data_IF_580092752867
#
_entry.id   IF_580092752867
#
_cell.length_a   1.000
_cell.length_b   1.000
_cell.length_c   1.000
_cell.angle_alpha   90.00
_cell.angle_beta   90.00
_cell.angle_gamma   90.00
#
_symmetry.space_group_name_H-M   'P 1'
#
loop_
_entity.id
_entity.type
_entity.pdbx_description
1 polymer ?
#
# COMPACT_ATOMS: atom_id res chain seq x y z
N UNK A 1 -15.17 5.74 6.53
CA UNK A 1 -15.87 4.98 5.53
C UNK A 1 -15.59 3.21 5.31
N UNK A 2 -16.08 2.23 4.74
CA UNK A 2 -15.91 1.59 4.12
C UNK A 2 -15.00 1.35 3.53
N UNK A 3 -14.00 0.42 3.62
CA UNK A 3 -13.00 0.15 2.77
C UNK A 3 -12.83 -0.43 1.51
N UNK A 4 -12.49 0.36 0.46
CA UNK A 4 -12.82 -0.15 -0.86
C UNK A 4 -12.08 -1.55 -1.35
N UNK A 5 -11.10 -1.97 -0.70
CA UNK A 5 -10.10 -2.60 -1.30
C UNK A 5 -10.80 -4.32 -1.01
N UNK A 6 -11.42 -4.23 0.57
CA UNK A 6 -12.14 -5.85 1.10
C UNK A 6 -13.55 -5.32 1.25
N UNK A 7 -13.96 -3.95 0.13
CA UNK A 7 -15.67 -3.86 0.71
C UNK A 7 -15.85 -4.15 1.45
N UNK A 8 -15.33 -3.66 2.89
CA UNK A 8 -15.98 -3.87 4.52
C UNK A 8 -15.72 -5.30 4.97
N UNK A 9 -15.43 -6.19 4.23
CA UNK A 9 -15.05 -7.52 5.02
C UNK A 9 -14.16 -7.68 5.87
N UNK A 10 -12.88 -6.92 5.61
CA UNK A 10 -11.83 -6.81 6.51
C UNK A 10 -10.75 -8.01 6.13
N UNK A 11 -11.19 -8.91 5.24
CA UNK A 11 -9.89 -9.83 4.81
C UNK A 11 -10.33 -9.64 3.01
N UNK A 12 -8.88 -10.50 3.11
CA UNK A 12 -8.60 -10.38 1.22
C UNK A 12 -8.40 -11.79 1.03
N UNK A 13 -8.48 -12.46 -0.28
CA UNK A 13 -7.98 -13.72 -0.35
C UNK A 13 -6.36 -13.33 -0.83
N UNK A 14 -5.21 -13.97 -0.68
CA UNK A 14 -3.84 -14.32 -1.12
C UNK A 14 -3.51 -15.74 -0.70
N UNK A 15 -2.53 -15.62 -1.83
CA UNK A 15 -1.21 -16.67 -2.09
C UNK A 15 -0.15 -16.25 -0.91
N UNK A 16 -0.43 -17.22 0.60
CA UNK A 16 0.65 -17.16 1.23
C UNK A 16 1.84 -17.76 1.48
N UNK A 17 2.68 -16.96 1.26
CA UNK A 17 4.30 -17.65 1.19
C UNK A 17 5.00 -17.65 2.71
N UNK A 18 4.82 -18.95 2.93
CA UNK A 18 5.17 -19.29 4.37
C UNK A 18 6.91 -19.62 4.97
N UNK A 19 7.75 -18.67 3.71
CA UNK A 19 9.10 -18.94 3.94
C UNK A 19 9.53 -20.05 2.25
N UNK A 20 11.23 -20.95 3.02
CA UNK A 20 11.56 -21.10 1.51
C UNK A 20 11.09 -22.40 1.12
N UNK A 21 10.56 -23.20 2.01
CA UNK A 21 9.62 -25.10 1.75
C UNK A 21 8.02 -24.14 1.34
N UNK A 22 8.45 -24.09 -0.24
CA UNK A 22 6.89 -23.70 -1.15
C UNK A 22 5.60 -24.85 -0.71
N UNK A 23 6.22 -26.17 -0.07
CA UNK A 23 4.96 -27.09 0.07
C UNK A 23 3.95 -26.52 0.93
N UNK A 24 4.63 -25.93 1.82
CA UNK A 24 4.08 -24.85 3.15
C UNK A 24 2.77 -24.03 2.60
N UNK A 25 3.41 -23.22 1.20
CA UNK A 25 2.71 -22.07 0.54
C UNK A 25 1.28 -22.96 0.52
N UNK A 26 -0.03 -21.60 0.82
CA UNK A 26 -1.17 -22.06 0.59
C UNK A 26 -1.59 -20.85 0.43
N UNK A 27 -3.38 -20.99 -0.74
CA UNK A 27 -4.24 -20.12 -0.68
C UNK A 27 -5.24 -19.75 -0.07
N UNK A 28 -5.34 -18.63 0.63
CA UNK A 28 -6.34 -18.40 1.83
C UNK A 28 -6.72 -17.04 1.89
N UNK A 29 -7.29 -16.50 3.15
CA UNK A 29 -7.72 -15.05 4.07
C UNK A 29 -6.49 -14.71 4.62
N UNK A 30 -6.59 -13.84 4.16
CA UNK A 30 -5.21 -12.94 5.17
C UNK A 30 -6.24 -10.91 5.25
N UNK A 31 -5.72 -10.56 6.42
CA UNK A 31 -6.52 -9.23 6.64
C UNK A 31 -6.20 -8.49 5.86
N UNK A 32 -6.95 -7.58 5.60
CA UNK A 32 -6.70 -6.72 4.67
C UNK A 32 -6.13 -5.40 5.03
N UNK A 33 -4.51 -5.52 4.01
CA UNK A 33 -3.56 -4.46 4.49
C UNK A 33 -4.10 -3.14 4.43
N UNK A 34 -4.43 -2.59 4.10
CA UNK A 34 -4.99 -1.31 3.69
C UNK A 34 -5.93 -0.65 5.27
N UNK A 35 -7.04 -1.62 5.32
CA UNK A 35 -7.82 -1.46 6.81
C UNK A 35 -6.99 -2.34 8.51
N UNK A 36 -6.40 -2.92 7.88
CA UNK A 36 -5.92 -3.68 8.90
C UNK A 36 -7.04 -4.68 9.67
N UNK A 37 -7.74 -5.00 8.83
CA UNK A 37 -8.59 -6.15 8.96
C UNK A 37 -10.40 -5.15 10.06
N UNK A 38 -9.75 -4.22 9.87
CA UNK A 38 -11.33 -2.95 10.44
C UNK A 38 -12.51 -3.51 9.67
N UNK A 39 -12.20 -3.61 8.20
CA UNK A 39 -13.50 -3.47 7.12
C UNK A 39 -13.55 -1.84 6.89
N UNK A 40 -13.04 -0.98 7.81
CA UNK A 40 -13.06 0.69 7.41
C UNK A 40 -11.75 1.16 7.46
N UNK A 41 -11.51 2.94 6.31
CA UNK A 41 -10.58 3.35 6.35
C UNK A 41 -11.02 4.70 7.11
N UNK A 42 -10.22 5.41 7.95
CA UNK A 42 -10.42 7.13 8.11
C UNK A 42 -11.32 7.91 6.67
N UNK A 43 -12.09 8.72 7.22
CA UNK A 43 -12.77 9.85 5.61
C UNK A 43 -11.42 10.74 5.13
N UNK A 44 -10.40 11.01 5.39
CA UNK A 44 -9.41 11.57 5.23
C UNK A 44 -8.54 10.72 4.11
N UNK A 45 -8.81 9.15 4.43
CA UNK A 45 -7.87 8.44 3.68
C UNK A 45 -8.16 8.06 1.93
N UNK A 46 -9.69 8.43 2.14
CA UNK A 46 -10.44 8.61 0.52
C UNK A 46 -9.49 9.31 -0.11
N UNK A 47 -9.06 10.56 0.07
CA UNK A 47 -8.55 11.58 -0.86
C UNK A 47 -7.60 11.39 -0.83
N UNK A 48 -6.48 9.88 -0.04
CA UNK A 48 -4.87 9.90 -0.25
C UNK A 48 -5.28 8.49 -1.07
N UNK A 49 -6.46 7.75 -1.16
CA UNK A 49 -6.72 6.00 -2.22
C UNK A 49 -6.66 7.55 -3.83
N UNK A 50 -7.44 8.39 -3.96
CA UNK A 50 -7.63 8.47 -5.30
C UNK A 50 -6.44 9.74 -5.47
N UNK A 51 -5.84 10.33 -4.46
CA UNK A 51 -4.11 10.83 -5.12
C UNK A 51 -3.31 9.84 -5.13
N UNK A 52 -2.87 8.69 -4.55
CA UNK A 52 -2.29 7.88 -4.78
C UNK A 52 -2.46 6.90 -6.03
N UNK A 53 -3.66 6.89 -6.55
CA UNK A 53 -4.13 6.38 -7.97
C UNK A 53 -3.28 7.03 -9.09
N UNK A 54 -3.76 8.57 -9.35
CA UNK A 54 -3.46 9.46 -10.27
C UNK A 54 -1.69 9.46 -10.23
N UNK A 55 -1.02 9.98 -9.01
CA UNK A 55 0.25 9.75 -9.13
C UNK A 55 0.85 8.22 -9.29
N UNK A 56 0.26 7.50 -9.27
CA UNK A 56 0.82 6.01 -9.69
C UNK A 56 0.55 5.90 -11.21
N UNK A 57 -0.38 6.17 -11.80
CA UNK A 57 -0.90 6.56 -13.22
C UNK A 57 0.16 7.73 -14.18
N UNK A 58 0.04 8.35 -13.46
CA UNK A 58 1.49 9.66 -14.22
C UNK A 58 3.06 9.53 -13.74
N UNK A 59 3.04 8.42 -13.38
CA UNK A 59 4.57 7.48 -12.74
C UNK A 59 4.46 6.77 -14.02
N UNK A 60 3.63 5.71 -13.93
CA UNK A 60 3.37 4.98 -15.49
C UNK A 60 3.66 5.51 -16.66
N UNK A 61 3.03 6.90 -16.66
CA UNK A 61 2.49 7.37 -17.94
C UNK A 61 4.18 7.69 -18.20
N UNK A 62 4.75 8.60 -17.27
CA UNK A 62 6.11 9.10 -17.67
C UNK A 62 7.45 7.79 -17.60
N UNK A 63 6.89 6.23 -17.65
CA UNK A 63 7.28 5.24 -18.03
C UNK A 63 8.40 5.26 -16.68
N UNK A 64 8.63 5.79 -15.62
CA UNK A 64 8.89 5.80 -14.54
C UNK A 64 9.26 4.43 -13.74
N UNK A 65 9.77 3.46 -13.09
CA UNK A 65 9.67 2.21 -12.51
C UNK A 65 9.57 3.03 -10.89
N UNK A 66 9.55 2.15 -9.61
CA UNK A 66 8.70 3.23 -8.63
C UNK A 66 10.59 3.42 -7.43
N UNK A 67 11.95 2.91 -8.36
CA UNK A 67 12.52 3.60 -7.39
C UNK A 67 13.52 5.02 -8.26
N UNK A 68 12.74 5.00 -10.01
CA UNK A 68 12.97 5.38 -10.46
C UNK A 68 12.29 7.41 -10.03
N UNK A 69 11.09 6.91 -9.98
CA UNK A 69 10.31 8.12 -9.32
C UNK A 69 11.01 8.68 -7.87
N UNK A 70 10.92 7.20 -6.79
CA UNK A 70 11.52 7.55 -5.63
C UNK A 70 12.95 8.56 -5.23
N UNK A 71 13.91 7.94 -6.21
CA UNK A 71 14.74 8.76 -6.85
C UNK A 71 14.75 10.17 -7.13
N UNK A 72 13.98 10.63 -7.75
CA UNK A 72 13.64 12.06 -8.36
C UNK A 72 12.70 12.44 -7.12
N UNK A 73 12.13 12.15 -6.21
CA UNK A 73 11.54 12.95 -5.54
C UNK A 73 12.50 13.02 -4.44
N UNK A 74 13.54 12.68 -4.01
CA UNK A 74 14.02 12.18 -2.58
C UNK A 74 13.38 11.21 -1.46
N UNK A 75 12.64 10.48 -2.12
CA UNK A 75 11.58 9.62 -1.20
C UNK A 75 12.63 8.12 -1.29
N UNK A 76 11.93 7.08 -0.17
CA UNK A 76 12.01 5.75 -0.33
C UNK A 76 11.24 5.57 -1.30
N UNK A 77 11.59 4.47 -1.64
CA UNK A 77 10.39 3.32 -2.42
C UNK A 77 9.18 2.58 -1.47
N UNK A 78 9.90 2.74 -0.08
CA UNK A 78 8.27 2.58 0.48
C UNK A 78 7.62 4.11 0.73
N UNK A 79 8.13 5.26 0.97
CA UNK A 79 7.65 5.55 1.11
C UNK A 79 6.24 6.22 -0.30
N UNK A 80 7.49 6.43 -1.34
CA UNK A 80 6.28 6.22 -2.62
C UNK A 80 6.01 5.15 -2.86
N UNK A 81 5.52 3.89 -2.32
CA UNK A 81 4.98 2.78 -2.97
C UNK A 81 3.80 2.94 -1.60
N UNK A 82 3.68 3.62 -0.10
CA UNK A 82 2.93 3.90 0.92
C UNK A 82 1.87 4.89 0.22
N UNK A 83 2.53 6.32 -0.85
CA UNK A 83 1.89 7.22 -1.23
C UNK A 83 1.08 6.60 -2.12
N UNK A 84 1.50 5.89 -3.25
CA UNK A 84 0.57 5.49 -4.13
C UNK A 84 -0.60 4.15 -3.86
N UNK A 85 -0.14 3.97 -2.60
CA UNK A 85 -1.57 2.97 -1.92
C UNK A 85 -2.49 3.54 -1.24
N UNK A 86 -2.72 5.17 -0.91
CA UNK A 86 -3.00 5.73 -0.45
C UNK A 86 -2.91 5.96 1.05
N UNK A 87 -1.43 5.66 1.50
CA UNK A 87 -0.97 5.81 2.63
C UNK A 87 -0.44 6.96 2.88
N UNK A 88 -0.58 7.85 3.66
CA UNK A 88 0.66 8.98 3.77
C UNK A 88 1.68 8.34 5.12
N UNK A 89 2.84 7.84 5.02
CA UNK A 89 3.85 7.78 5.50
C UNK A 89 4.35 8.82 6.93
N UNK A 90 3.69 8.48 7.98
CA UNK A 90 3.59 8.75 9.35
C UNK A 90 5.28 9.90 9.26
N UNK A 91 5.08 11.40 9.21
CA UNK A 91 6.16 12.36 9.47
C UNK A 91 6.91 11.36 10.62
N UNK A 92 7.48 10.70 10.70
CA UNK A 92 8.62 10.67 11.73
C UNK A 92 9.77 11.41 11.36
N UNK A 93 9.34 12.41 12.29
CA UNK A 93 10.51 12.72 13.06
C UNK A 93 10.60 11.75 13.55
N UNK A 94 11.86 10.57 13.23
CA UNK A 94 12.61 10.04 14.08
C UNK A 94 13.83 9.99 13.26
N UNK A 95 14.76 10.88 13.88
CA UNK A 95 16.22 10.65 13.22
C UNK A 95 17.09 9.61 13.58
N UNK A 96 17.38 9.10 12.41
CA UNK A 96 18.95 7.91 12.74
C UNK A 96 19.39 8.07 14.14
N UNK A 97 19.20 6.99 15.50
CA UNK A 97 20.15 6.86 15.60
C UNK A 97 21.19 5.85 15.30
#
# INVERSE_FOLDING_TARGET
>A
MICNDCNGKGAVNAFVNTGLDSSQHYYGQTHCYRCNGTGSVPEEMTQWIEDGKRLRQERVQRGETLLMAANRQGLSIAQLSAIETGHRPQTTTQQRG
#
